data_IF_088852141443
#
_entry.id   IF_088852141443
#
_cell.length_a   1.000
_cell.length_b   1.000
_cell.length_c   1.000
_cell.angle_alpha   90.00
_cell.angle_beta   90.00
_cell.angle_gamma   90.00
#
_symmetry.space_group_name_H-M   'P 1'
#
loop_
_entity.id
_entity.type
_entity.pdbx_description
1 polymer ?
#
# COMPACT_ATOMS: atom_id res chain seq x y z
N UNK A 1 7.62 -7.09 -9.88
CA UNK A 1 7.09 -6.48 -9.06
C UNK A 1 6.53 -4.78 -9.09
N UNK A 2 5.58 -3.97 -8.97
CA UNK A 2 5.75 -2.81 -9.40
C UNK A 2 5.46 -1.62 -8.22
N UNK A 3 6.70 -1.07 -7.97
CA UNK A 3 6.83 0.04 -6.65
C UNK A 3 5.81 1.10 -6.58
N UNK A 4 4.36 0.97 -7.26
CA UNK A 4 3.44 1.85 -6.97
C UNK A 4 2.15 0.64 -6.72
N UNK A 5 1.84 1.63 -5.25
CA UNK A 5 0.56 1.41 -4.81
C UNK A 5 -0.36 1.92 -5.21
N UNK A 6 -1.96 1.70 -5.36
CA UNK A 6 -3.35 2.29 -5.44
C UNK A 6 -3.71 2.28 -3.97
N UNK A 7 -4.14 3.47 -3.50
CA UNK A 7 -4.78 3.76 -2.51
C UNK A 7 -6.45 4.32 -2.76
N UNK A 8 -7.46 3.07 -2.01
CA UNK A 8 -8.83 3.65 -2.22
C UNK A 8 -9.45 4.17 -0.77
N UNK A 9 -10.95 4.35 -1.32
CA UNK A 9 -11.66 4.55 0.03
C UNK A 9 -11.01 5.59 1.09
N UNK A 10 -10.25 7.07 0.33
CA UNK A 10 -10.32 7.54 1.33
C UNK A 10 -11.20 8.48 1.34
N UNK A 11 -11.92 9.36 2.62
CA UNK A 11 -12.30 10.24 2.67
C UNK A 11 -12.18 11.66 1.95
N UNK A 12 -12.96 12.59 2.13
CA UNK A 12 -13.04 13.68 0.96
C UNK A 12 -12.63 14.48 1.49
N UNK A 13 -11.42 15.00 0.55
CA UNK A 13 -10.81 16.43 1.25
C UNK A 13 -9.16 15.26 2.06
N UNK A 14 -8.96 14.69 1.60
CA UNK A 14 -7.34 13.55 1.35
C UNK A 14 -6.59 14.56 0.81
N UNK A 15 -5.52 15.22 0.96
CA UNK A 15 -4.71 16.08 -0.33
C UNK A 15 -3.38 14.65 -0.02
N UNK A 16 -2.71 15.15 -1.09
CA UNK A 16 -1.17 14.37 -1.51
C UNK A 16 -0.50 14.62 0.11
N UNK A 17 0.21 16.13 -0.16
CA UNK A 17 0.78 15.78 1.27
C UNK A 17 0.31 15.12 2.46
N UNK A 18 -0.83 14.69 2.71
CA UNK A 18 -1.36 13.80 3.94
C UNK A 18 -1.14 12.42 3.52
N UNK A 19 -0.64 11.88 2.08
CA UNK A 19 -1.13 10.70 1.69
C UNK A 19 0.38 10.31 1.87
N UNK A 20 1.27 11.31 1.34
CA UNK A 20 2.72 11.44 1.59
C UNK A 20 3.31 11.43 3.18
N UNK A 21 2.88 11.95 3.82
CA UNK A 21 3.39 12.05 5.33
C UNK A 21 2.49 10.61 5.67
N UNK A 22 1.71 9.76 5.73
CA UNK A 22 1.44 8.69 6.16
C UNK A 22 2.15 7.42 5.74
N UNK A 23 2.58 7.37 4.11
CA UNK A 23 3.12 6.45 3.58
C UNK A 23 4.98 6.83 3.18
N UNK A 24 5.15 7.83 3.83
CA UNK A 24 6.88 7.68 3.94
C UNK A 24 7.20 6.98 4.57
N UNK A 25 6.70 6.41 5.97
CA UNK A 25 7.17 6.10 6.82
C UNK A 25 7.44 4.55 6.72
N UNK A 26 7.06 4.38 5.32
CA UNK A 26 7.62 2.72 5.02
C UNK A 26 8.44 3.31 3.79
N UNK A 27 8.83 3.76 2.95
CA UNK A 27 10.26 4.12 2.62
C UNK A 27 10.35 5.56 1.19
N UNK A 28 11.34 5.75 0.68
CA UNK A 28 11.20 6.63 -0.32
C UNK A 28 10.10 7.05 -1.30
N UNK A 29 9.41 7.84 -1.51
CA UNK A 29 8.23 8.26 -2.15
C UNK A 29 8.78 9.15 -3.65
N UNK A 30 8.39 8.53 -4.42
CA UNK A 30 9.19 9.37 -6.30
C UNK A 30 7.83 10.20 -6.14
N UNK A 31 6.67 9.84 -5.85
CA UNK A 31 5.67 10.83 -6.72
C UNK A 31 3.98 10.46 -5.98
N UNK A 32 3.28 10.97 -5.51
CA UNK A 32 2.30 10.94 -5.01
C UNK A 32 1.17 11.56 -5.76
N UNK A 33 -0.02 10.66 -6.37
CA UNK A 33 -1.36 11.66 -7.28
C UNK A 33 -2.63 10.95 -6.18
N UNK A 34 -3.25 11.97 -5.66
CA UNK A 34 -4.47 12.04 -5.67
C UNK A 34 -5.27 12.48 -6.45
N UNK A 35 -6.53 11.35 -6.76
CA UNK A 35 -7.84 11.59 -7.94
C UNK A 35 -9.03 11.29 -7.22
N UNK A 36 -9.99 12.72 -7.70
CA UNK A 36 -11.33 12.50 -6.80
C UNK A 36 -12.02 11.99 -8.22
N UNK A 37 -12.90 11.05 -8.05
CA UNK A 37 -14.07 10.89 -9.03
C UNK A 37 -15.05 10.52 -8.22
N UNK A 38 -16.24 10.95 -8.84
CA UNK A 38 -17.46 11.11 -8.19
C UNK A 38 -17.51 11.81 -6.95
N UNK A 39 -17.72 10.91 -6.04
CA UNK A 39 -17.71 10.35 -4.35
C UNK A 39 -16.62 9.79 -4.28
N UNK A 40 -15.68 9.33 -4.64
CA UNK A 40 -14.88 8.41 -4.22
C UNK A 40 -13.58 8.87 -4.38
N UNK A 41 -12.49 9.19 -3.16
CA UNK A 41 -11.08 10.06 -3.47
C UNK A 41 -10.23 8.50 -3.62
N UNK A 42 -9.22 8.40 -4.60
CA UNK A 42 -8.16 7.69 -4.69
C UNK A 42 -7.16 8.08 -4.60
N UNK A 43 -5.84 7.60 -4.50
CA UNK A 43 -4.53 7.78 -4.28
C UNK A 43 -3.68 6.94 -5.11
N UNK A 44 -2.84 7.45 -5.58
CA UNK A 44 -1.71 6.33 -6.18
C UNK A 44 -0.31 7.26 -5.69
N UNK A 45 0.22 6.07 -5.27
CA UNK A 45 1.97 6.24 -4.66
C UNK A 45 2.70 5.34 -5.05
N UNK A 46 3.44 6.36 -5.62
CA UNK A 46 5.00 5.39 -6.27
C UNK A 46 5.90 5.48 -5.70
N UNK A 47 6.66 4.58 -5.17
CA UNK A 47 8.10 4.33 -4.60
C UNK A 47 8.92 3.80 -4.97
N UNK A 48 10.36 4.70 -4.78
CA UNK A 48 11.24 4.24 -5.26
C UNK A 48 11.79 3.02 -5.48
N UNK A 49 11.48 2.44 -4.29
CA UNK A 49 11.42 0.94 -4.05
C UNK A 49 10.56 -0.14 -4.02
N UNK A 50 10.72 -1.25 -4.43
CA UNK A 50 9.47 -2.22 -4.72
C UNK A 50 9.06 -2.54 -3.67
N UNK A 51 10.25 -3.04 -2.48
CA UNK A 51 9.71 -3.70 -1.08
C UNK A 51 8.98 -2.79 -0.53
N UNK A 52 9.40 -1.11 -0.58
CA UNK A 52 8.85 -0.37 0.35
C UNK A 52 6.86 -0.32 -0.63
N UNK A 53 6.54 -0.28 -1.47
CA UNK A 53 4.97 -0.58 -2.19
C UNK A 53 4.06 -1.83 -1.36
N UNK A 54 5.25 -2.71 -1.23
CA UNK A 54 4.82 -4.20 -0.75
C UNK A 54 4.26 -4.02 0.91
N UNK A 55 5.68 -3.36 2.02
CA UNK A 55 4.95 -2.89 3.49
C UNK A 55 4.26 -2.10 3.18
N UNK A 56 3.97 -0.90 2.36
CA UNK A 56 2.57 -0.34 2.49
C UNK A 56 1.64 -0.82 2.44
N UNK A 57 1.30 -1.49 1.38
CA UNK A 57 0.46 -2.56 0.98
C UNK A 57 -0.27 -3.74 2.34
N UNK A 58 0.94 -3.89 2.94
CA UNK A 58 0.42 -4.98 4.04
C UNK A 58 0.17 -4.46 5.64
N UNK A 59 0.87 -3.04 5.57
CA UNK A 59 0.74 -2.37 6.92
C UNK A 59 -0.49 -1.93 6.56
N UNK A 60 -0.77 -0.64 5.66
CA UNK A 60 -1.72 -0.34 5.47
C UNK A 60 -3.21 -0.72 4.43
N UNK A 61 -3.30 -1.60 3.88
CA UNK A 61 -4.48 -2.29 3.98
C UNK A 61 -5.64 -2.32 4.86
N UNK A 62 -6.65 -1.98 4.78
CA UNK A 62 -8.07 -2.24 6.13
C UNK A 62 -7.51 -1.13 6.88
N UNK A 63 -6.34 -0.01 6.79
CA UNK A 63 -6.28 0.82 8.42
C UNK A 63 -6.95 2.16 8.07
N UNK A 64 -6.97 2.26 9.32
CA UNK A 64 -7.95 3.83 9.57
C UNK A 64 -7.01 5.05 9.62
N UNK A 65 -6.35 4.90 8.95
CA UNK A 65 -4.96 6.16 9.38
C UNK A 65 -5.62 7.55 8.60
N UNK A 66 -7.06 7.50 8.00
CA UNK A 66 -7.06 9.01 7.26
C UNK A 66 -8.46 9.27 7.81
N UNK A 67 -9.28 8.27 8.86
CA UNK A 67 -10.83 8.50 9.16
C UNK A 67 -11.03 7.51 9.98
N UNK A 68 -12.71 7.41 9.87
CA UNK A 68 -13.12 6.42 10.56
C UNK A 68 -13.44 4.99 9.70
N UNK A 69 -13.76 5.25 8.33
CA UNK A 69 -12.99 4.28 6.98
C UNK A 69 -12.50 3.38 6.94
N UNK A 70 -12.44 2.36 6.43
CA UNK A 70 -11.20 1.63 5.82
C UNK A 70 -10.52 2.21 5.02
N UNK A 71 -9.23 2.07 4.84
CA UNK A 71 -8.44 2.23 3.70
C UNK A 71 -8.51 0.68 3.12
N UNK A 72 -8.32 1.33 1.40
CA UNK A 72 -7.91 0.04 0.32
C UNK A 72 -6.78 0.42 0.14
N UNK A 73 -5.58 -0.70 0.30
CA UNK A 73 -4.18 -0.56 -0.53
C UNK A 73 -3.83 -1.69 -1.53
N UNK A 74 -3.31 -1.06 -2.71
CA UNK A 74 -3.08 -2.55 -3.43
C UNK A 74 -1.97 -2.56 -4.54
N UNK A 75 -1.61 -3.25 -5.08
CA UNK A 75 -0.76 -2.80 -6.00
C UNK A 75 -1.48 -2.15 -7.47
N UNK A 76 -1.05 -1.54 -7.92
CA UNK A 76 -1.26 -0.64 -9.06
C UNK A 76 -1.45 -1.56 -10.35
N UNK A 77 -1.01 -2.65 -10.49
CA UNK A 77 -1.09 -4.21 -11.43
C UNK A 77 -2.17 -4.60 -10.80
N UNK A 78 -2.68 -4.50 -9.88
CA UNK A 78 -3.62 -5.33 -9.61
C UNK A 78 -4.94 -4.62 -9.29
N UNK A 79 -5.13 -3.12 -9.68
CA UNK A 79 -6.40 -2.70 -9.16
C UNK A 79 -7.08 -2.85 -10.52
N UNK A 80 -6.64 -3.70 -11.76
CA UNK A 80 -7.67 -3.69 -13.20
C UNK A 80 -7.92 -5.68 -12.79
N UNK A 81 -8.02 -6.48 -12.05
CA UNK A 81 -7.96 -7.60 -11.64
C UNK A 81 -8.39 -7.68 -10.01
N UNK A 82 -9.92 -7.78 -10.12
CA UNK A 82 -10.48 -7.83 -8.65
C UNK A 82 -9.76 -8.98 -7.93
N UNK A 83 -9.44 -8.88 -6.45
CA UNK A 83 -9.93 -9.67 -5.65
C UNK A 83 -9.86 -11.29 -5.74
N UNK A 84 -8.03 -11.07 -5.82
CA UNK A 84 -7.43 -12.65 -5.43
C UNK A 84 -6.21 -12.51 -4.35
N UNK A 85 -6.97 -13.20 -3.11
CA UNK A 85 -5.47 -13.53 -2.38
C UNK A 85 -4.56 -14.04 -3.21
N UNK A 86 -3.14 -13.72 -1.92
CA UNK A 86 -1.95 -14.34 -1.99
C UNK A 86 -1.38 -14.00 -0.66
N UNK A 87 -1.74 -14.29 0.71
CA UNK A 87 -0.93 -14.50 1.27
C UNK A 87 0.45 -15.47 1.33
N UNK A 88 1.40 -14.87 1.28
CA UNK A 88 2.71 -15.63 0.87
C UNK A 88 3.88 -15.49 1.98
N UNK A 89 3.73 -15.06 2.99
CA UNK A 89 5.08 -15.07 4.20
C UNK A 89 6.05 -16.65 4.05
N UNK A 90 6.63 -16.22 3.21
CA UNK A 90 8.02 -17.50 3.19
C UNK A 90 9.04 -16.86 3.43
N UNK A 91 9.21 -17.26 5.14
CA UNK A 91 10.02 -16.29 5.54
C UNK A 91 11.13 -17.48 5.98
N UNK A 92 12.39 -17.65 4.74
CA UNK A 92 13.23 -18.64 4.99
C UNK A 92 14.23 -18.28 5.82
N UNK A 93 13.69 -18.03 7.53
CA UNK A 93 14.78 -17.90 8.75
C UNK A 93 16.17 -19.17 8.53
N UNK A 94 17.02 -18.79 8.04
CA UNK A 94 18.32 -19.87 7.79
C UNK A 94 17.98 -20.72 9.65
N UNK A 95 19.18 -21.86 8.99
CA UNK A 95 19.99 -22.50 10.10
C UNK A 95 19.48 -23.43 11.25
N UNK A 96 19.59 -24.88 10.68
CA UNK A 96 19.37 -25.62 12.39
C UNK A 96 19.83 -26.78 11.60
N UNK A 97 20.70 -27.32 11.76
CA UNK A 97 21.09 -28.77 12.27
C UNK A 97 21.94 -28.61 13.30
N UNK A 98 21.82 -30.16 14.07
CA UNK A 98 21.03 -31.01 14.08
C UNK A 98 20.44 -30.94 15.67
N UNK A 99 19.77 -32.27 16.22
CA UNK A 99 20.63 -33.78 16.72
C UNK A 99 19.48 -34.55 16.38
N UNK A 100 20.18 -35.69 16.33
CA UNK A 100 20.95 -36.92 16.90
C UNK A 100 21.61 -38.18 16.29
#
# INVERSE_FOLDING_TARGET
DSSTAWVGHLPKGTSDENVHRVFKKFGQIAFVQVCVHEQQTFAIVAYEEVRSAHMAIQAMHGSRAFGDKPIWVGSRHQASKGHVEQQGVDKERGRGSPPS
#
